data_IF_611720177898
#
_entry.id   IF_611720177898
#
_cell.length_a   1.000
_cell.length_b   1.000
_cell.length_c   1.000
_cell.angle_alpha   90.00
_cell.angle_beta   90.00
_cell.angle_gamma   90.00
#
_symmetry.space_group_name_H-M   'P 1'
#
loop_
_entity.id
_entity.type
_entity.pdbx_description
1 polymer ?
#
# COMPACT_ATOMS: atom_id res chain seq x y z
N UNK A 1 -9.28 9.24 23.33
CA UNK A 1 -8.98 9.50 21.80
C UNK A 1 -7.49 10.24 21.52
N UNK A 2 -6.63 9.45 20.96
CA UNK A 2 -5.35 9.97 20.34
C UNK A 2 -5.02 9.62 18.87
N UNK A 3 -5.25 11.04 18.24
CA UNK A 3 -4.62 11.30 16.84
C UNK A 3 -3.36 11.53 16.64
N UNK A 4 -2.74 10.78 15.30
CA UNK A 4 -1.49 11.34 14.74
C UNK A 4 -1.53 10.80 13.82
N UNK A 5 -1.16 12.27 13.16
CA UNK A 5 -1.16 12.34 11.53
C UNK A 5 -0.01 11.61 10.54
N UNK A 6 1.44 10.69 11.29
CA UNK A 6 2.63 10.38 11.06
C UNK A 6 2.50 9.11 11.68
N UNK A 7 2.01 8.42 11.42
CA UNK A 7 2.18 7.11 12.03
C UNK A 7 3.65 6.69 11.87
N UNK A 8 4.32 6.67 11.17
CA UNK A 8 5.45 5.62 11.18
C UNK A 8 5.77 4.72 11.60
N UNK A 9 6.22 4.17 12.56
CA UNK A 9 6.34 2.20 12.97
C UNK A 9 5.12 1.93 13.62
N UNK A 10 4.68 3.00 13.74
CA UNK A 10 3.21 3.23 14.94
C UNK A 10 3.12 3.21 16.17
N UNK A 11 4.39 4.13 16.82
CA UNK A 11 4.55 3.52 17.96
C UNK A 11 3.75 4.54 18.94
N UNK A 12 2.90 5.81 18.72
CA UNK A 12 1.58 6.03 18.80
C UNK A 12 0.45 5.23 19.60
N UNK A 13 -0.10 4.55 18.41
CA UNK A 13 -1.06 3.60 18.25
C UNK A 13 -0.56 2.26 19.55
N UNK A 14 0.29 2.09 19.10
CA UNK A 14 0.93 1.19 20.44
C UNK A 14 0.91 1.85 21.70
N UNK A 15 1.46 2.69 22.01
CA UNK A 15 1.26 3.29 23.34
C UNK A 15 -0.40 3.64 23.65
N UNK A 16 -0.69 3.95 22.88
CA UNK A 16 -2.32 4.28 23.02
C UNK A 16 -2.94 3.05 23.51
N UNK A 17 -2.98 1.79 22.94
CA UNK A 17 -3.47 1.01 22.56
C UNK A 17 -2.67 -0.09 24.29
N UNK A 18 -1.51 0.34 24.65
CA UNK A 18 -1.25 -0.40 25.89
C UNK A 18 -1.73 0.23 27.15
N UNK A 19 -2.54 1.62 27.15
CA UNK A 19 -2.74 2.54 27.72
C UNK A 19 -4.41 2.48 27.55
N UNK A 20 -5.03 1.86 26.77
CA UNK A 20 -6.50 0.91 26.16
C UNK A 20 -7.21 2.70 26.08
N UNK A 21 -6.57 3.40 25.52
CA UNK A 21 -7.09 4.99 24.77
C UNK A 21 -7.34 4.16 22.88
N UNK A 22 -7.98 4.60 22.46
CA UNK A 22 -8.81 4.80 21.48
C UNK A 22 -7.61 5.69 20.56
N UNK A 23 -7.52 5.26 19.14
CA UNK A 23 -6.90 6.05 18.06
C UNK A 23 -7.02 6.13 17.19
N UNK A 24 -6.30 7.18 16.42
CA UNK A 24 -6.09 7.32 14.64
C UNK A 24 -5.19 7.49 14.40
N UNK A 25 -4.27 7.14 13.60
CA UNK A 25 -3.46 7.22 12.74
C UNK A 25 -3.40 7.00 11.63
N UNK A 26 -2.74 8.09 10.79
CA UNK A 26 -2.28 8.20 9.37
C UNK A 26 -1.13 8.25 8.93
N UNK A 27 -0.70 7.98 7.64
CA UNK A 27 0.47 8.04 6.89
C UNK A 27 0.43 7.89 5.12
N UNK A 28 1.67 8.83 4.63
CA UNK A 28 1.67 8.57 3.46
C UNK A 28 2.07 7.22 2.95
N UNK A 29 3.15 6.86 3.72
CA UNK A 29 4.07 6.07 3.08
C UNK A 29 3.13 4.17 4.18
N UNK A 30 3.01 3.67 2.58
CA UNK A 30 1.94 2.25 2.65
C UNK A 30 2.99 1.10 3.77
N UNK A 31 4.33 1.80 3.65
CA UNK A 31 5.25 0.87 4.05
C UNK A 31 5.43 1.14 5.68
N UNK A 32 5.58 2.05 6.12
CA UNK A 32 4.57 2.76 7.24
C UNK A 32 3.32 2.16 7.71
N UNK A 33 2.28 2.28 7.32
CA UNK A 33 1.28 1.40 7.53
C UNK A 33 1.51 0.07 7.56
N UNK A 34 1.81 -0.46 6.99
CA UNK A 34 2.21 -2.13 7.01
C UNK A 34 3.33 -2.48 8.16
N UNK A 35 3.67 -1.71 8.78
CA UNK A 35 5.04 -2.02 9.85
C UNK A 35 3.83 -1.49 10.82
N UNK A 36 3.38 -0.79 11.01
CA UNK A 36 2.17 -0.33 12.26
C UNK A 36 1.13 -1.55 12.10
N UNK A 37 0.58 -1.83 10.73
CA UNK A 37 -0.46 -3.06 11.57
C UNK A 37 -0.16 -4.26 11.44
N UNK A 38 1.24 -4.67 11.44
CA UNK A 38 2.02 -6.06 11.77
C UNK A 38 2.82 -5.63 12.99
N UNK A 39 2.76 -4.88 13.71
CA UNK A 39 3.43 -4.56 14.96
C UNK A 39 2.04 -4.61 15.93
N UNK A 40 0.56 -4.38 15.54
CA UNK A 40 -0.05 -3.80 16.32
C UNK A 40 -1.12 -5.27 16.54
N UNK A 41 -0.78 -6.20 15.50
CA UNK A 41 -1.61 -7.53 15.34
C UNK A 41 -0.52 -8.78 15.92
N UNK A 42 0.61 -8.50 16.18
CA UNK A 42 1.18 -9.24 16.80
C UNK A 42 1.78 -8.74 18.53
N UNK A 43 1.24 -7.62 18.50
CA UNK A 43 1.49 -6.84 20.00
C UNK A 43 0.82 -8.00 20.89
N UNK A 44 1.21 -7.96 22.27
CA UNK A 44 0.38 -8.56 23.76
C UNK A 44 0.80 -7.54 24.51
N UNK A 45 0.00 -7.14 25.70
CA UNK A 45 -0.36 -5.62 26.49
C UNK A 45 -0.73 -6.78 28.10
N UNK A 46 0.00 -6.03 28.81
CA UNK A 46 -0.43 -6.40 30.21
C UNK A 46 -2.24 -5.90 30.09
N UNK A 47 -3.12 -6.81 30.89
CA UNK A 47 -4.43 -6.42 31.50
C UNK A 47 -3.92 -5.94 32.38
N UNK A 48 -4.90 -4.77 32.70
CA UNK A 48 -5.44 -4.26 34.34
C UNK A 48 -6.61 -4.17 34.33
N UNK A 49 -5.87 -4.24 35.82
CA UNK A 49 -7.65 -4.61 36.61
C UNK A 49 -8.93 -3.36 36.40
N UNK A 50 -9.93 -3.49 35.76
CA UNK A 50 -10.74 -2.85 35.94
C UNK A 50 -11.18 -2.06 37.17
N UNK A 51 -11.61 -0.65 37.35
CA UNK A 51 -12.36 -0.26 38.77
C UNK A 51 -13.95 -1.25 38.98
N UNK A 52 -14.74 -1.43 37.60
CA UNK A 52 -15.69 -1.91 38.09
C UNK A 52 -15.61 -2.90 36.62
N UNK A 53 -15.76 -4.39 36.87
CA UNK A 53 -15.34 -5.43 35.24
C UNK A 53 -16.88 -4.81 34.59
N UNK A 54 -18.28 -5.17 35.03
CA UNK A 54 -19.14 -4.67 34.36
C UNK A 54 -19.40 -3.49 33.60
N UNK A 55 -18.53 -2.56 33.84
CA UNK A 55 -19.10 -1.20 32.93
C UNK A 55 -17.60 -0.96 32.03
N UNK A 56 -16.69 -2.20 31.94
CA UNK A 56 -15.23 -2.25 31.18
C UNK A 56 -14.23 -1.14 31.33
N UNK A 57 -13.74 -0.96 30.46
CA UNK A 57 -12.77 -0.08 30.48
C UNK A 57 -12.86 1.81 30.65
N UNK A 58 -14.46 1.64 30.60
CA UNK A 58 -15.04 3.26 30.62
C UNK A 58 -14.88 3.47 32.36
N UNK A 59 -14.95 2.40 33.30
CA UNK A 59 -14.91 2.15 34.73
C UNK A 59 -13.29 3.01 34.75
N UNK A 60 -12.60 3.19 34.17
CA UNK A 60 -10.89 3.25 34.86
C UNK A 60 -10.44 1.89 34.96
N UNK A 61 -9.34 2.34 35.87
CA UNK A 61 -8.38 0.97 36.88
C UNK A 61 -8.54 1.27 38.40
N UNK A 62 -7.73 0.19 38.88
CA UNK A 62 -7.71 0.10 39.81
C UNK A 62 -6.07 0.64 39.80
N UNK A 63 -5.61 1.23 40.70
CA UNK A 63 -4.42 1.67 40.76
C UNK A 63 -3.77 1.84 41.89
N UNK A 64 -2.53 1.51 42.43
CA UNK A 64 -1.54 1.53 43.09
C UNK A 64 -1.80 2.87 44.07
N UNK A 65 -1.38 2.20 45.60
CA UNK A 65 -1.64 3.41 46.56
C UNK A 65 -0.46 3.56 47.05
N UNK A 66 0.30 3.82 48.03
CA UNK A 66 1.40 4.85 48.91
C UNK A 66 0.91 5.41 49.79
N UNK A 67 1.55 5.29 50.63
CA UNK A 67 1.43 6.09 51.58
C UNK A 67 2.04 7.37 51.70
N UNK A 68 1.41 8.70 51.86
CA UNK A 68 1.95 10.08 51.58
C UNK A 68 2.61 10.74 52.97
N UNK A 69 3.68 10.52 53.26
CA UNK A 69 4.74 10.91 54.49
C UNK A 69 4.94 12.16 54.54
N UNK A 70 4.29 13.03 55.20
CA UNK A 70 4.69 14.81 54.82
C UNK A 70 5.08 14.99 56.77
N UNK A 71 5.78 16.02 56.55
CA UNK A 71 6.72 16.72 58.02
C UNK A 71 5.62 16.84 58.97
N UNK A 72 4.24 17.35 58.43
CA UNK A 72 3.32 17.60 59.28
C UNK A 72 2.50 16.13 59.72
N UNK A 73 1.96 15.39 59.21
CA UNK A 73 2.02 13.80 59.68
C UNK A 73 2.96 13.15 60.43
N UNK A 74 4.37 13.56 60.26
CA UNK A 74 5.18 12.71 61.54
C UNK A 74 4.81 13.76 62.75
N UNK A 75 5.25 15.02 62.56
CA UNK A 75 5.57 15.92 64.10
C UNK A 75 4.17 15.45 64.65
N UNK A 76 2.67 15.03 63.59
CA UNK A 76 1.34 15.17 64.75
C UNK A 76 1.03 13.75 65.22
N UNK A 77 2.34 13.00 64.93
CA UNK A 77 1.68 11.69 64.69
C UNK A 77 0.67 11.30 64.26
N UNK A 78 0.22 11.54 62.86
CA UNK A 78 -1.03 11.32 62.05
C UNK A 78 -0.70 9.90 61.18
N UNK A 79 -1.65 9.61 60.72
CA UNK A 79 -1.51 8.27 59.99
C UNK A 79 -1.13 9.20 58.28
N UNK A 80 -0.44 8.72 57.34
CA UNK A 80 0.17 9.39 56.62
C UNK A 80 -1.55 8.99 55.57
N UNK A 81 -1.67 10.48 54.72
CA UNK A 81 -2.88 9.87 53.52
C UNK A 81 -2.02 9.02 52.29
N UNK A 82 -3.08 8.37 51.90
CA UNK A 82 -3.00 7.51 50.71
C UNK A 82 -3.11 7.82 49.52
N UNK A 83 -2.10 8.41 48.87
CA UNK A 83 -1.84 8.78 47.26
C UNK A 83 -1.70 7.54 46.52
N UNK A 84 -2.50 8.14 45.52
CA UNK A 84 -3.32 7.22 44.41
C UNK A 84 -1.87 7.42 42.83
N UNK A 85 -1.26 6.35 42.80
CA UNK A 85 -0.05 6.52 41.53
C UNK A 85 -1.05 6.33 40.06
N UNK A 86 -1.37 6.89 39.48
CA UNK A 86 -2.27 7.16 38.41
C UNK A 86 -1.30 6.77 37.26
N UNK A 87 -0.39 6.63 37.63
CA UNK A 87 1.15 5.94 36.55
C UNK A 87 1.06 4.58 36.62
N UNK A 88 0.40 4.17 37.80
CA UNK A 88 0.85 2.11 37.74
C UNK A 88 -0.71 1.86 38.53
N UNK A 89 -1.19 1.51 37.30
CA UNK A 89 -2.03 0.49 37.44
C UNK A 89 -1.87 -0.41 37.99
N UNK A 90 -2.40 -1.51 38.87
CA UNK A 90 -2.92 -2.80 39.08
C UNK A 90 -2.52 -3.99 37.65
N UNK A 91 -1.72 -4.69 37.65
CA UNK A 91 -1.50 -5.58 36.35
C UNK A 91 -2.69 -6.88 37.06
N UNK A 92 -3.29 -7.67 36.34
CA UNK A 92 -3.82 -9.45 36.29
C UNK A 92 -2.57 -9.87 35.53
N UNK A 93 -1.84 -10.55 35.90
CA UNK A 93 -1.15 -11.44 35.67
C UNK A 93 -1.31 -12.94 35.25
N UNK A 94 -2.62 -13.14 35.17
CA UNK A 94 -3.16 -14.03 34.90
C UNK A 94 -3.94 -14.12 33.51
N UNK A 95 -4.20 -12.81 33.15
CA UNK A 95 -4.92 -12.59 31.53
C UNK A 95 -3.97 -11.72 30.82
N UNK A 96 -3.87 -11.57 29.55
CA UNK A 96 -3.23 -10.95 28.38
C UNK A 96 -3.71 -10.16 27.53
N UNK A 97 -3.73 -8.70 26.94
CA UNK A 97 -4.49 -8.46 26.35
C UNK A 97 -3.79 -8.43 24.68
N UNK A 98 -4.70 -8.14 23.82
CA UNK A 98 -4.25 -8.14 22.53
C UNK A 98 -5.21 -6.72 21.70
N UNK A 99 -4.64 -6.08 20.91
CA UNK A 99 -4.78 -5.11 20.25
C UNK A 99 -6.28 -5.30 19.82
N UNK A 100 -7.23 -4.50 19.99
CA UNK A 100 -8.71 -4.70 19.84
C UNK A 100 -8.34 -4.39 18.26
N UNK A 101 -9.80 -4.59 17.49
CA UNK A 101 -10.46 -4.67 16.55
C UNK A 101 -10.09 -3.49 16.01
N UNK A 102 -9.21 -3.50 14.48
CA UNK A 102 -9.41 -1.94 14.00
C UNK A 102 -9.32 -1.91 12.57
N UNK A 103 -9.31 -1.12 11.86
CA UNK A 103 -9.77 -1.05 10.02
C UNK A 103 -8.25 -0.30 9.22
N UNK A 104 -7.79 -0.76 8.08
CA UNK A 104 -6.89 0.19 7.51
C UNK A 104 -7.64 0.43 6.25
N UNK A 105 -7.57 1.62 5.88
CA UNK A 105 -8.63 1.85 4.69
C UNK A 105 -7.17 2.79 4.26
N UNK A 106 -7.44 2.69 2.75
CA UNK A 106 -6.39 3.84 1.93
C UNK A 106 -7.68 5.13 1.05
N UNK A 107 -7.39 5.53 1.86
CA UNK A 107 -7.95 6.91 1.01
C UNK A 107 -7.26 7.24 -0.15
N UNK A 108 -8.59 7.23 -1.15
CA UNK A 108 -7.45 7.82 -2.38
C UNK A 108 -6.97 9.69 -2.61
N UNK A 109 -6.41 9.68 -3.37
CA UNK A 109 -5.89 11.26 -3.48
C UNK A 109 -7.11 11.79 -4.08
N UNK A 110 -7.67 12.66 -3.44
CA UNK A 110 -8.77 13.29 -3.92
C UNK A 110 -8.43 13.93 -4.93
N UNK A 111 -8.76 13.44 -6.68
CA UNK A 111 -8.56 13.94 -8.10
C UNK A 111 -9.72 15.22 -8.04
N UNK A 112 -9.42 15.97 -7.39
CA UNK A 112 -9.72 18.05 -7.78
C UNK A 112 -9.09 18.08 -9.00
N UNK A 113 -8.99 18.00 -9.98
CA UNK A 113 -7.97 17.96 -11.45
C UNK A 113 -8.72 19.67 -11.52
N UNK A 114 -8.79 20.58 -11.91
CA UNK A 114 -9.53 21.65 -12.71
C UNK A 114 -9.45 21.37 -13.88
N UNK A 115 -10.57 21.81 -14.83
CA UNK A 115 -10.65 21.41 -16.06
C UNK A 115 -9.33 21.72 -16.93
N UNK A 116 -8.63 22.59 -16.58
CA UNK A 116 -7.61 23.04 -17.14
C UNK A 116 -6.46 22.39 -16.85
N UNK A 117 -6.10 21.72 -15.69
CA UNK A 117 -4.61 20.61 -15.11
C UNK A 117 -5.31 19.50 -16.27
N UNK A 118 -6.66 19.02 -16.86
CA UNK A 118 -7.20 17.95 -17.67
C UNK A 118 -6.26 17.79 -18.91
N UNK A 119 -6.13 19.19 -19.58
CA UNK A 119 -5.20 19.34 -21.03
C UNK A 119 -3.40 20.26 -20.54
N UNK A 120 -3.02 20.12 -19.77
CA UNK A 120 -1.73 20.34 -19.07
C UNK A 120 -1.01 18.84 -18.92
N UNK A 121 -1.69 17.93 -18.45
CA UNK A 121 -1.42 16.51 -18.09
C UNK A 121 -1.07 15.47 -19.06
N UNK A 122 -1.37 15.86 -20.19
CA UNK A 122 -1.39 14.82 -21.43
C UNK A 122 0.63 14.95 -21.93
N UNK A 123 1.09 16.06 -21.76
CA UNK A 123 2.59 16.18 -21.32
C UNK A 123 3.30 15.26 -20.76
N UNK A 124 3.13 15.45 -19.01
CA UNK A 124 3.87 14.69 -17.96
C UNK A 124 3.20 13.15 -18.13
N UNK A 125 2.20 12.58 -18.41
CA UNK A 125 1.83 11.59 -18.76
C UNK A 125 2.82 11.10 -19.87
N UNK A 126 2.61 11.56 -21.11
CA UNK A 126 3.21 11.04 -22.07
C UNK A 126 4.73 11.13 -22.06
N UNK A 127 6.07 12.12 -21.27
CA UNK A 127 7.07 12.04 -20.48
C UNK A 127 7.11 10.30 -20.00
N UNK A 128 6.39 10.35 -18.86
CA UNK A 128 6.53 9.09 -18.34
C UNK A 128 6.45 7.82 -19.00
N UNK A 129 5.19 7.99 -19.78
CA UNK A 129 5.08 7.19 -20.17
C UNK A 129 6.21 6.31 -21.65
N UNK A 130 6.72 7.49 -21.73
CA UNK A 130 8.67 7.49 -23.09
C UNK A 130 9.34 6.71 -22.28
N UNK A 131 9.96 6.98 -20.39
CA UNK A 131 10.54 6.36 -19.74
C UNK A 131 9.93 5.30 -19.40
N UNK A 132 8.94 4.42 -19.21
CA UNK A 132 8.31 3.18 -18.86
C UNK A 132 8.93 2.52 -19.89
N UNK A 133 8.65 3.20 -21.51
CA UNK A 133 8.87 2.12 -22.48
C UNK A 133 10.51 2.03 -22.79
N UNK A 134 11.36 3.11 -22.44
CA UNK A 134 12.74 2.94 -22.70
C UNK A 134 13.12 1.69 -21.54
N UNK A 135 12.50 2.00 -20.17
CA UNK A 135 12.42 0.82 -19.13
C UNK A 135 11.98 -0.43 -19.66
N UNK A 136 11.33 0.00 -20.34
CA UNK A 136 10.85 -2.05 -20.40
C UNK A 136 11.41 -2.60 -21.69
N UNK A 137 11.94 -2.02 -22.71
CA UNK A 137 13.05 -2.50 -23.70
C UNK A 137 14.50 -2.66 -23.06
N UNK A 138 14.98 -1.75 -22.41
CA UNK A 138 16.39 -1.91 -21.65
C UNK A 138 15.95 -3.51 -20.81
N UNK A 139 15.24 -3.51 -20.04
CA UNK A 139 15.21 -4.54 -18.55
C UNK A 139 14.42 -6.09 -19.28
N UNK A 140 13.17 -5.59 -19.98
CA UNK A 140 12.07 -6.50 -20.57
C UNK A 140 11.25 -6.98 -19.20
N UNK A 141 10.59 -7.84 -19.59
CA UNK A 141 9.99 -8.54 -17.96
C UNK A 141 10.55 -9.47 -17.37
N UNK A 142 10.24 -9.82 -16.41
CA UNK A 142 11.24 -10.98 -15.62
C UNK A 142 10.24 -11.81 -15.10
N UNK A 143 10.03 -13.09 -15.67
CA UNK A 143 9.15 -14.04 -15.59
C UNK A 143 9.50 -15.38 -14.39
N UNK A 144 8.68 -16.15 -14.03
CA UNK A 144 9.09 -16.69 -13.03
C UNK A 144 10.30 -18.01 -13.44
N UNK A 145 11.02 -18.46 -12.18
CA UNK A 145 12.09 -18.99 -12.46
C UNK A 145 12.93 -18.13 -13.73
N UNK A 146 13.39 -16.85 -13.57
CA UNK A 146 14.07 -16.19 -14.22
C UNK A 146 14.31 -15.89 -15.33
N UNK A 147 12.99 -16.52 -15.71
CA UNK A 147 12.97 -16.49 -17.38
C UNK A 147 12.77 -14.86 -17.41
N UNK A 148 13.41 -14.41 -18.55
CA UNK A 148 12.87 -12.76 -18.86
C UNK A 148 12.21 -12.98 -20.63
N UNK A 149 11.25 -11.69 -20.41
CA UNK A 149 10.60 -11.68 -22.06
C UNK A 149 11.22 -10.48 -22.30
N UNK A 150 12.21 -10.46 -23.40
CA UNK A 150 13.34 -9.74 -23.40
C UNK A 150 12.39 -8.66 -25.04
N UNK A 151 12.53 -7.63 -25.46
CA UNK A 151 11.99 -6.49 -26.28
C UNK A 151 12.95 -6.55 -27.41
N UNK A 152 12.90 -6.99 -28.22
CA UNK A 152 13.69 -5.72 -30.06
C UNK A 152 13.39 -4.75 -30.18
N UNK A 153 12.12 -4.31 -29.89
CA UNK A 153 11.48 -3.20 -30.31
C UNK A 153 10.46 -2.02 -29.16
N UNK A 154 9.83 -1.22 -28.73
CA UNK A 154 9.21 -0.85 -28.04
C UNK A 154 8.68 0.81 -28.03
N UNK A 155 7.68 0.78 -28.98
CA UNK A 155 7.64 2.09 -29.96
C UNK A 155 6.01 2.64 -29.20
N UNK A 156 5.91 3.61 -29.45
CA UNK A 156 4.23 4.80 -28.74
C UNK A 156 2.94 3.95 -29.82
N UNK A 157 2.30 3.69 -29.56
CA UNK A 157 1.13 2.97 -30.25
C UNK A 157 0.40 4.51 -30.37
N UNK A 158 -0.06 5.11 -31.62
CA UNK A 158 -0.80 6.09 -32.29
C UNK A 158 -2.47 6.04 -32.66
N UNK A 159 -3.01 6.24 -31.91
CA UNK A 159 -4.82 6.12 -32.21
C UNK A 159 -5.16 5.50 -31.00
N UNK A 160 -4.80 5.23 -29.89
CA UNK A 160 -5.39 4.22 -29.13
C UNK A 160 -5.28 5.18 -27.91
N UNK A 161 -6.28 4.95 -26.85
CA UNK A 161 -5.97 5.65 -25.47
C UNK A 161 -5.73 5.02 -24.32
N UNK A 162 -5.84 3.21 -24.51
CA UNK A 162 -5.61 2.69 -23.60
C UNK A 162 -4.73 1.62 -23.58
N UNK A 163 -4.32 1.93 -24.77
CA UNK A 163 -2.74 0.89 -25.61
C UNK A 163 -1.88 1.88 -25.96
N UNK A 164 -0.73 2.18 -25.23
CA UNK A 164 0.01 3.58 -25.01
C UNK A 164 1.58 2.86 -25.86
N UNK A 165 1.19 1.62 -25.98
CA UNK A 165 2.97 1.57 -26.56
C UNK A 165 2.85 -0.02 -27.64
N UNK A 166 3.28 -0.25 -28.37
CA UNK A 166 3.73 -1.50 -29.44
C UNK A 166 5.10 -1.74 -28.87
N UNK A 167 5.28 -3.42 -29.04
CA UNK A 167 6.59 -4.24 -28.86
C UNK A 167 6.61 -4.87 -29.66
N UNK A 168 7.91 -5.46 -29.83
CA UNK A 168 8.10 -6.93 -30.80
C UNK A 168 9.20 -7.84 -29.73
N UNK A 169 8.54 -8.87 -29.05
CA UNK A 169 9.59 -10.17 -28.77
C UNK A 169 11.02 -10.24 -29.58
N UNK A 170 11.92 -10.66 -28.58
CA UNK A 170 12.84 -10.78 -28.99
C UNK A 170 13.06 -12.52 -29.28
N UNK A 171 12.68 -13.01 -29.54
CA UNK A 171 12.44 -13.94 -30.47
C UNK A 171 12.58 -14.84 -30.91
N UNK A 172 12.77 -15.92 -31.48
CA UNK A 172 13.11 -17.04 -32.78
C UNK A 172 12.18 -16.32 -33.27
N UNK A 173 10.64 -16.37 -33.45
CA UNK A 173 9.94 -15.84 -33.73
C UNK A 173 8.92 -15.06 -32.97
N UNK A 174 9.41 -13.54 -33.85
CA UNK A 174 8.97 -12.06 -33.24
C UNK A 174 7.28 -11.95 -33.28
N UNK A 175 7.11 -11.66 -31.79
CA UNK A 175 5.31 -11.84 -31.91
C UNK A 175 4.82 -10.29 -31.26
N UNK A 176 4.24 -9.74 -32.48
CA UNK A 176 3.67 -8.37 -32.20
C UNK A 176 2.92 -8.02 -30.63
N UNK A 177 3.33 -7.09 -29.76
CA UNK A 177 2.82 -7.17 -28.35
C UNK A 177 2.29 -5.47 -28.54
N UNK A 178 1.24 -5.58 -27.80
CA UNK A 178 0.81 -4.26 -27.46
C UNK A 178 0.72 -3.86 -25.76
N UNK A 179 0.82 -2.84 -25.45
CA UNK A 179 1.06 -2.69 -24.15
C UNK A 179 -0.04 -1.45 -23.70
N UNK A 180 -0.45 -1.79 -22.45
CA UNK A 180 -1.32 -1.36 -21.39
C UNK A 180 -0.88 -0.66 -20.48
N UNK A 181 -0.55 0.54 -20.44
CA UNK A 181 0.42 1.09 -19.05
C UNK A 181 -1.22 1.84 -18.22
N UNK A 182 -1.16 1.33 -16.64
CA UNK A 182 -2.23 1.76 -15.92
C UNK A 182 -1.51 3.09 -15.17
N UNK A 183 -1.70 4.26 -14.79
CA UNK A 183 -1.15 5.11 -14.30
C UNK A 183 -0.83 5.06 -12.53
N UNK A 184 0.00 6.18 -12.01
CA UNK A 184 0.49 5.90 -10.93
C UNK A 184 -0.32 5.82 -9.96
N UNK A 185 -1.28 6.68 -9.92
CA UNK A 185 -2.47 7.00 -9.08
C UNK A 185 -3.47 6.12 -8.85
N UNK A 186 -3.39 4.98 -10.10
CA UNK A 186 -4.73 4.78 -9.97
C UNK A 186 -4.76 2.97 -10.20
N UNK A 187 -5.07 1.71 -9.48
CA UNK A 187 -5.24 1.09 -9.82
C UNK A 187 -5.34 0.52 -11.40
N UNK A 188 -5.21 -0.48 -12.08
CA UNK A 188 -5.85 -1.05 -13.01
C UNK A 188 -6.94 -1.69 -12.62
N UNK A 189 -8.23 -0.70 -13.28
CA UNK A 189 -9.27 -1.56 -12.73
C UNK A 189 -9.99 -2.47 -14.17
N UNK A 190 -11.12 -3.09 -14.06
CA UNK A 190 -11.96 -3.98 -14.85
C UNK A 190 -12.24 -3.07 -16.06
N UNK A 191 -12.37 -1.77 -15.95
CA UNK A 191 -12.82 -0.76 -17.34
C UNK A 191 -11.66 -0.85 -18.24
N UNK A 192 -10.92 -0.50 -17.02
CA UNK A 192 -9.22 -0.16 -18.36
C UNK A 192 -9.05 -1.60 -18.97
N UNK A 193 -9.15 -2.79 -18.64
CA UNK A 193 -9.04 -3.76 -18.89
C UNK A 193 -9.94 -4.11 -20.51
N UNK A 194 -10.86 -3.84 -20.20
CA UNK A 194 -12.38 -4.38 -21.00
C UNK A 194 -11.98 -3.01 -22.24
N UNK A 195 -11.55 -1.81 -21.85
CA UNK A 195 -11.63 -1.10 -23.19
C UNK A 195 -10.49 -1.02 -23.94
N UNK A 196 -9.32 -1.93 -22.98
CA UNK A 196 -7.58 -1.85 -23.49
C UNK A 196 -7.42 -2.68 -24.80
N UNK A 197 -8.99 -4.56 -23.86
CA UNK A 197 -8.88 -5.74 -24.79
C UNK A 197 -10.17 -5.20 -26.09
N UNK A 198 -10.94 -4.07 -26.33
CA UNK A 198 -11.70 -3.50 -26.99
C UNK A 198 -11.11 -3.09 -28.30
N UNK A 199 -10.01 -1.88 -27.49
CA UNK A 199 -8.55 -1.68 -28.41
C UNK A 199 -7.80 -2.27 -29.24
N UNK A 200 -7.76 -3.63 -28.57
CA UNK A 200 -6.70 -4.49 -28.97
C UNK A 200 -7.45 -5.40 -30.27
N UNK A 201 -8.27 -5.36 -30.33
CA UNK A 201 -9.19 -6.44 -31.25
C UNK A 201 -9.73 -5.47 -32.57
N UNK A 202 -9.81 -4.11 -32.20
CA UNK A 202 -9.26 -3.40 -33.67
C UNK A 202 -7.99 -2.66 -33.56
N UNK A 203 -7.35 -3.30 -33.62
CA UNK A 203 -5.80 -3.37 -34.81
C UNK A 203 -5.28 -4.27 -35.71
N UNK A 204 -4.94 -3.75 -36.16
CA UNK A 204 -4.44 -4.66 -37.57
C UNK A 204 -2.95 -4.29 -37.28
N UNK A 205 -1.94 -5.38 -37.95
CA UNK A 205 -2.17 -6.67 -37.60
C UNK A 205 -2.95 -7.14 -36.43
N UNK A 206 -3.16 -8.19 -36.00
CA UNK A 206 -4.17 -8.18 -34.83
C UNK A 206 -2.60 -8.37 -33.93
N UNK A 207 -2.65 -8.35 -32.69
CA UNK A 207 -1.59 -8.31 -31.34
C UNK A 207 -1.75 -9.87 -30.96
N UNK A 208 -0.61 -10.74 -30.67
CA UNK A 208 -0.68 -11.80 -30.45
C UNK A 208 -0.23 -11.78 -29.32
N UNK A 209 0.33 -10.88 -28.53
CA UNK A 209 0.28 -10.68 -26.97
C UNK A 209 -0.51 -9.22 -25.94
N UNK A 210 -0.83 -9.00 -24.93
CA UNK A 210 -1.18 -7.65 -24.67
C UNK A 210 -0.71 -8.16 -23.29
N UNK A 211 0.33 -6.94 -22.85
CA UNK A 211 0.96 -6.79 -21.47
C UNK A 211 -0.28 -5.76 -20.84
N UNK A 212 -0.62 -5.91 -19.64
CA UNK A 212 -0.86 -5.13 -18.55
C UNK A 212 0.10 -4.54 -17.74
N UNK A 213 0.42 -3.73 -17.94
CA UNK A 213 1.95 -3.08 -16.87
C UNK A 213 0.82 -1.87 -16.12
N UNK A 214 1.16 -2.63 -14.67
CA UNK A 214 0.36 -1.67 -13.67
C UNK A 214 1.36 -1.69 -11.91
N UNK A 215 1.43 -0.71 -11.61
CA UNK A 215 1.70 -0.35 -10.23
C UNK A 215 1.02 -1.25 -9.16
N UNK A 216 -0.45 -1.18 -9.64
CA UNK A 216 -1.57 -1.87 -9.01
C UNK A 216 -2.64 -2.51 -9.95
N UNK A 217 -3.24 -3.40 -9.28
CA UNK A 217 -3.68 -4.14 -9.95
C UNK A 217 -5.07 -4.34 -8.98
N UNK A 218 -6.21 -4.02 -9.79
CA UNK A 218 -7.90 -4.05 -8.88
C UNK A 218 -8.27 -5.95 -8.85
N UNK A 219 -8.24 -6.72 -7.99
CA UNK A 219 -8.84 -7.98 -7.81
C UNK A 219 -9.02 -8.89 -9.24
N UNK A 220 -10.54 -7.83 -8.64
CA UNK A 220 -11.06 -8.10 -10.23
C UNK A 220 -10.78 -8.29 -11.79
N UNK A 221 -9.92 -6.66 -11.93
CA UNK A 221 -9.10 -6.78 -13.21
C UNK A 221 -8.35 -7.91 -13.10
N UNK A 222 -7.83 -8.67 -12.43
CA UNK A 222 -6.41 -9.30 -12.18
C UNK A 222 -7.12 -10.50 -12.43
N UNK A 223 -8.31 -10.82 -11.84
CA UNK A 223 -9.44 -12.08 -12.31
C UNK A 223 -9.44 -11.82 -14.14
N UNK A 224 -9.97 -10.87 -14.39
CA UNK A 224 -11.09 -10.80 -16.05
C UNK A 224 -9.78 -11.07 -16.52
N UNK A 225 -8.13 -10.57 -16.21
CA UNK A 225 -7.14 -10.69 -17.41
C UNK A 225 -6.97 -12.67 -17.41
N UNK A 226 -6.79 -13.28 -16.33
CA UNK A 226 -6.80 -14.25 -15.91
C UNK A 226 -8.01 -15.57 -16.56
N UNK A 227 -9.19 -15.05 -17.02
CA UNK A 227 -10.56 -15.51 -16.98
C UNK A 227 -10.40 -15.15 -18.80
N UNK A 228 -10.00 -14.28 -19.22
CA UNK A 228 -10.12 -13.90 -20.64
C UNK A 228 -9.91 -15.20 -21.35
N UNK A 229 -10.45 -16.03 -22.09
CA UNK A 229 -9.49 -16.54 -23.40
C UNK A 229 -9.69 -16.04 -24.69
N UNK A 230 -8.72 -15.42 -25.11
CA UNK A 230 -9.04 -14.74 -26.40
C UNK A 230 -8.15 -15.68 -27.40
N UNK A 231 -8.76 -16.89 -28.53
CA UNK A 231 -8.00 -17.57 -29.51
C UNK A 231 -6.69 -16.95 -29.96
N UNK A 232 -5.56 -17.42 -29.27
CA UNK A 232 -4.50 -16.89 -30.32
C UNK A 232 -3.67 -15.55 -29.94
N UNK A 233 -4.06 -14.93 -28.77
CA UNK A 233 -3.80 -14.01 -28.19
C UNK A 233 -3.29 -14.53 -26.52
N UNK A 234 -2.02 -13.99 -25.93
CA UNK A 234 -1.41 -14.13 -24.59
C UNK A 234 -1.94 -13.10 -23.91
N UNK A 235 -2.30 -13.22 -22.72
CA UNK A 235 -2.60 -11.73 -22.04
C UNK A 235 -1.88 -11.91 -20.86
N UNK A 236 -0.80 -11.04 -20.40
CA UNK A 236 0.10 -11.17 -19.86
C UNK A 236 -0.08 -9.51 -18.27
N UNK A 237 -0.32 -10.47 -17.18
CA UNK A 237 0.07 -9.06 -15.96
C UNK A 237 1.45 -8.30 -15.44
N UNK A 238 1.67 -7.27 -15.46
CA UNK A 238 3.15 -7.29 -15.63
C UNK A 238 3.12 -5.94 -13.97
N UNK A 239 3.86 -6.27 -13.13
CA UNK A 239 3.46 -5.84 -12.04
C UNK A 239 5.37 -4.84 -12.24
N UNK A 240 4.61 -3.24 -12.20
CA UNK A 240 5.49 -1.84 -12.01
C UNK A 240 6.54 -1.48 -11.09
N UNK A 241 7.65 -1.71 -10.87
CA UNK A 241 8.23 -1.12 -9.59
C UNK A 241 8.26 -0.06 -9.51
N UNK A 242 7.69 0.47 -7.83
CA UNK A 242 7.74 1.68 -7.26
C UNK A 242 8.80 2.82 -7.73
N UNK A 243 10.02 2.45 -7.68
CA UNK A 243 11.19 3.15 -8.63
C UNK A 243 10.70 3.36 -9.86
N UNK A 244 10.27 3.44 -10.58
CA UNK A 244 9.32 3.98 -11.76
C UNK A 244 8.53 4.78 -11.91
N UNK A 245 8.00 5.31 -10.28
CA UNK A 245 7.52 6.73 -10.10
C UNK A 245 8.29 7.78 -9.69
N UNK A 246 9.84 7.34 -9.62
CA UNK A 246 10.83 8.80 -8.60
C UNK A 246 11.53 9.48 -9.85
N UNK A 247 11.46 10.76 -10.14
CA UNK A 247 12.40 11.41 -11.53
C UNK A 247 13.22 11.62 -11.06
N UNK A 248 14.12 10.61 -10.55
CA UNK A 248 15.20 10.16 -9.95
C UNK A 248 15.97 9.32 -10.71
N UNK A 249 15.47 8.62 -11.89
CA UNK A 249 15.74 7.59 -12.66
C UNK A 249 17.06 7.79 -13.05
N UNK A 250 17.57 8.90 -13.67
CA UNK A 250 19.39 9.14 -13.77
C UNK A 250 20.27 8.99 -12.96
N UNK A 251 20.23 9.09 -11.54
CA UNK A 251 20.93 8.28 -10.67
C UNK A 251 21.12 6.85 -9.85
N UNK A 252 19.86 6.20 -10.51
CA UNK A 252 20.30 4.75 -9.90
C UNK A 252 20.17 4.26 -10.83
N UNK A 253 21.15 3.08 -9.76
CA UNK A 253 21.82 1.53 -11.05
C UNK A 253 20.51 1.12 -11.55
N UNK A 254 20.60 0.57 -12.84
CA UNK A 254 19.47 0.37 -13.27
C UNK A 254 18.99 -1.01 -12.23
N UNK A 255 18.14 -0.67 -11.96
CA UNK A 255 17.01 -1.99 -11.25
C UNK A 255 16.91 -3.22 -12.30
N UNK A 256 17.64 -4.23 -12.14
CA UNK A 256 17.87 -5.63 -13.40
C UNK A 256 15.97 -6.03 -13.20
N UNK A 257 14.81 -5.42 -12.66
CA UNK A 257 13.73 -5.89 -12.01
C UNK A 257 12.79 -4.39 -11.85
N UNK A 258 12.79 -4.51 -13.20
CA UNK A 258 11.66 -2.87 -13.52
C UNK A 258 10.23 -3.20 -13.34
N UNK A 259 10.11 -4.63 -14.19
CA UNK A 259 8.91 -4.96 -14.38
C UNK A 259 9.11 -6.92 -14.10
N UNK A 260 7.71 -7.54 -13.48
CA UNK A 260 7.72 -8.98 -13.00
C UNK A 260 6.77 -9.17 -13.65
N UNK A 261 6.18 -10.66 -13.74
CA UNK A 261 5.26 -11.35 -14.60
C UNK A 261 4.43 -11.63 -12.99
N UNK A 262 3.42 -11.03 -12.76
CA UNK A 262 2.09 -11.33 -12.05
C UNK A 262 1.04 -12.41 -12.14
N UNK A 263 1.14 -13.78 -11.65
CA UNK A 263 0.12 -14.66 -11.74
C UNK A 263 0.95 -16.39 -12.43
#
# INVERSE_FOLDING_TARGET
LVLDITCGSGTTAYVAEQWGRRWITCDTSRVAITLAKQRLMTATFDYYKLAHEAQGVGSGFVYKTVPHVTLKSIANNEPPAQEILYDQPEIDKTKVRVTGPFTVEALPAPVVKPLDDVLQNDDDISAKQTDWRDQLLATGILGRGGARLEFSRVEPLSGTRYLQAEAETKEDTPRRAVICFAGETKPLDSRMVALALDEAENLRPAPKLIVFAAFQFDPEAAKDIDSTNWPGVTLLKAQMNTDLMTEDLKKKRSSDQSFWLVG
#
